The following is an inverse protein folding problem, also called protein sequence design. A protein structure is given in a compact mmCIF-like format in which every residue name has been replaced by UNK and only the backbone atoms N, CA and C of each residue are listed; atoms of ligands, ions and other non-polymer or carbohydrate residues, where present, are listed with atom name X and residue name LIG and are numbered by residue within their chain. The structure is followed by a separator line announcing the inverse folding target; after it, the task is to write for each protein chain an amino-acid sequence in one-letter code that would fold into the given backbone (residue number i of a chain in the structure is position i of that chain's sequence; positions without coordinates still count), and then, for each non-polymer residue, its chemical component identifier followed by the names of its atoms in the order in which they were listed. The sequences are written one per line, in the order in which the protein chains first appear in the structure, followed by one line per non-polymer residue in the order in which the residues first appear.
data_IF_724915255600
#
_entry.id   IF_724915255600
#
_cell.length_a   1.000
_cell.length_b   1.000
_cell.length_c   1.000
_cell.angle_alpha   90.00
_cell.angle_beta   90.00
_cell.angle_gamma   90.00
#
_symmetry.space_group_name_H-M   'P 1'
#
loop_
_entity.id
_entity.type
_entity.pdbx_description
1 polymer ?
#
# COMPACT_ATOMS: atom_id res chain seq x y z
N UNK A 1 -10.30 -18.73 3.42
CA UNK A 1 -10.26 -17.71 3.32
C UNK A 1 -9.18 -16.76 4.37
N UNK A 2 -7.97 -17.25 3.63
CA UNK A 2 -6.40 -16.29 3.98
C UNK A 2 -5.39 -16.79 2.73
N UNK A 3 -4.85 -15.91 2.42
CA UNK A 3 -3.20 -15.97 1.63
C UNK A 3 -3.03 -14.47 1.71
N UNK A 4 -2.89 -14.02 3.11
CA UNK A 4 -1.74 -12.92 3.49
C UNK A 4 -0.10 -13.88 4.00
N UNK A 5 0.53 -13.74 3.53
CA UNK A 5 1.03 -12.18 2.43
C UNK A 5 0.63 -12.79 0.74
N UNK A 6 -0.11 -11.67 0.36
CA UNK A 6 -0.52 -12.02 -0.89
C UNK A 6 0.52 -10.88 -2.20
N UNK A 7 1.02 -11.84 -2.92
CA UNK A 7 1.90 -11.55 -3.91
C UNK A 7 1.57 -11.72 -5.36
N UNK A 8 0.83 -10.43 -5.85
CA UNK A 8 0.30 -10.08 -7.52
C UNK A 8 1.77 -10.26 -8.45
N UNK A 9 2.55 -11.42 -8.87
CA UNK A 9 3.54 -11.07 -9.61
C UNK A 9 3.51 -10.24 -11.15
N UNK A 10 2.45 -10.03 -11.83
CA UNK A 10 2.20 -8.82 -12.82
C UNK A 10 2.66 -7.66 -12.54
N UNK A 11 2.00 -6.94 -11.09
CA UNK A 11 2.07 -6.18 -10.29
C UNK A 11 2.61 -5.95 -9.41
N UNK A 12 3.89 -5.90 -9.02
CA UNK A 12 5.08 -6.15 -7.64
C UNK A 12 4.00 -5.41 -6.45
N UNK A 13 2.78 -5.60 -6.32
CA UNK A 13 1.71 -5.44 -4.96
C UNK A 13 2.03 -6.55 -4.11
N UNK A 14 2.33 -5.53 -2.82
CA UNK A 14 2.28 -6.49 -1.76
C UNK A 14 1.39 -6.64 -0.78
N UNK A 15 0.64 -7.36 -0.28
CA UNK A 15 -0.18 -6.90 0.92
C UNK A 15 -0.07 -7.56 1.67
N UNK A 16 0.15 -7.27 3.02
CA UNK A 16 0.66 -7.81 4.48
C UNK A 16 0.21 -7.14 5.36
N UNK A 17 -0.05 -8.11 6.72
CA UNK A 17 -0.95 -7.52 7.81
C UNK A 17 0.45 -6.53 8.47
N UNK A 18 0.11 -5.51 9.21
CA UNK A 18 0.59 -4.49 9.94
C UNK A 18 0.06 -4.15 11.38
N UNK A 19 0.75 -4.37 11.74
CA UNK A 19 -0.06 -4.04 13.42
C UNK A 19 -1.27 -4.47 13.57
N UNK A 20 -2.30 -3.56 13.85
CA UNK A 20 -3.58 -3.77 14.22
C UNK A 20 -4.28 -4.22 12.70
N UNK A 21 -3.71 -3.93 11.38
CA UNK A 21 -4.11 -2.93 10.26
C UNK A 21 -3.69 -3.99 9.39
N UNK A 22 -3.96 -3.76 8.04
CA UNK A 22 -3.20 -4.03 6.88
C UNK A 22 -2.69 -2.89 5.94
N UNK A 23 -1.72 -3.31 5.12
CA UNK A 23 -0.30 -1.97 4.69
C UNK A 23 -0.64 -2.87 3.15
N UNK A 24 -1.11 -2.05 2.18
CA UNK A 24 -0.33 -2.18 0.27
C UNK A 24 0.54 -1.66 0.23
N UNK A 25 2.01 -2.02 -0.53
CA UNK A 25 2.76 -1.43 -0.88
C UNK A 25 2.78 -1.84 -2.64
N UNK A 26 3.03 -0.77 -3.35
CA UNK A 26 3.00 -0.99 -4.73
C UNK A 26 4.00 0.67 -5.35
N UNK A 27 5.82 0.34 -4.92
CA UNK A 27 6.11 1.62 -4.71
C UNK A 27 6.15 1.44 -6.60
N UNK A 28 6.34 0.54 -7.58
CA UNK A 28 6.86 0.67 -8.94
C UNK A 28 5.61 0.86 -9.43
N UNK A 29 4.27 1.61 -8.63
CA UNK A 29 3.33 2.42 -9.15
C UNK A 29 2.85 3.69 -8.42
N UNK A 30 4.04 4.15 -7.83
CA UNK A 30 3.80 5.60 -7.30
C UNK A 30 3.16 5.51 -5.78
N UNK A 31 2.88 4.03 -5.38
CA UNK A 31 2.53 3.50 -4.53
C UNK A 31 3.34 3.84 -3.27
N UNK A 32 3.72 4.81 -1.91
CA UNK A 32 4.81 3.61 -0.95
C UNK A 32 4.06 2.91 -0.23
N UNK A 33 3.17 3.01 0.53
CA UNK A 33 2.00 2.43 1.46
C UNK A 33 0.79 3.18 1.61
N UNK A 34 -0.32 2.06 1.62
CA UNK A 34 -1.27 2.40 1.96
C UNK A 34 -1.67 1.65 3.68
N UNK A 35 -1.43 2.58 4.78
CA UNK A 35 -2.11 1.25 5.29
C UNK A 35 -3.85 1.85 6.11
N UNK A 36 -4.42 0.84 6.26
CA UNK A 36 -5.53 1.01 6.90
C UNK A 36 -6.20 0.03 7.99
N UNK A 37 -6.66 0.65 9.15
CA UNK A 37 -7.16 -0.31 10.57
C UNK A 37 -8.50 0.27 10.68
N UNK A 38 -8.78 -0.17 12.31
CA UNK A 38 -10.36 0.33 12.41
C UNK A 38 -10.38 1.83 12.64
N UNK A 39 -9.20 2.69 13.14
CA UNK A 39 -9.69 3.93 13.50
C UNK A 39 -8.69 5.22 12.64
N UNK A 40 -7.84 4.42 11.40
CA UNK A 40 -7.13 5.47 10.44
C UNK A 40 -6.83 4.40 9.55
N UNK A 41 -6.51 5.59 8.65
CA UNK A 41 -5.68 5.35 7.31
C UNK A 41 -4.62 6.25 6.96
N UNK A 42 -3.43 5.85 6.19
CA UNK A 42 -2.89 6.58 5.43
C UNK A 42 -2.39 6.26 4.24
N UNK A 43 -2.05 7.46 3.84
CA UNK A 43 -1.35 7.20 2.19
C UNK A 43 0.03 8.10 1.98
N UNK A 44 0.94 6.71 1.89
CA UNK A 44 2.25 7.13 1.52
C UNK A 44 3.02 7.07 -0.19
N UNK A 45 3.00 8.31 -0.77
CA UNK A 45 3.37 8.49 -2.10
C UNK A 45 4.67 8.24 -2.44
N UNK A 46 5.37 7.84 -3.06
CA UNK A 46 7.07 7.84 -3.48
C UNK A 46 7.47 9.34 -3.58
N UNK A 47 8.74 9.73 -4.07
CA UNK A 47 8.83 11.15 -3.96
C UNK A 47 8.61 11.62 -5.58
N UNK A 48 8.74 10.86 -6.26
CA UNK A 48 8.48 11.17 -7.86
C UNK A 48 6.88 11.65 -8.32
N UNK A 49 6.09 11.01 -7.45
CA UNK A 49 4.78 11.43 -7.17
C UNK A 49 4.53 12.56 -6.62
N UNK A 50 5.16 13.61 -6.66
CA UNK A 50 5.24 15.00 -6.15
C UNK A 50 5.00 16.08 -6.83
N UNK A 51 3.53 16.58 -6.81
CA UNK A 51 3.27 17.35 -7.62
C UNK A 51 2.27 16.87 -8.76
N UNK A 52 2.43 15.37 -8.43
CA UNK A 52 1.97 14.46 -9.53
C UNK A 52 0.12 13.70 -9.51
N UNK A 53 0.03 14.31 -7.94
CA UNK A 53 -1.34 13.73 -7.30
C UNK A 53 -2.67 14.87 -6.61
N UNK A 54 -3.51 14.71 -7.14
CA UNK A 54 -4.84 15.53 -6.80
C UNK A 54 -5.77 14.62 -6.18
N UNK A 55 -6.80 14.98 -4.89
CA UNK A 55 -7.56 14.72 -4.14
C UNK A 55 -8.32 16.02 -3.89
#
# INVERSE_FOLDING_TARGET
ISNLPHHHLKAKIQIRPKGKGISVYAPSQGLQEVYFDKNSWTVKVVDWMKGKTCG
#
